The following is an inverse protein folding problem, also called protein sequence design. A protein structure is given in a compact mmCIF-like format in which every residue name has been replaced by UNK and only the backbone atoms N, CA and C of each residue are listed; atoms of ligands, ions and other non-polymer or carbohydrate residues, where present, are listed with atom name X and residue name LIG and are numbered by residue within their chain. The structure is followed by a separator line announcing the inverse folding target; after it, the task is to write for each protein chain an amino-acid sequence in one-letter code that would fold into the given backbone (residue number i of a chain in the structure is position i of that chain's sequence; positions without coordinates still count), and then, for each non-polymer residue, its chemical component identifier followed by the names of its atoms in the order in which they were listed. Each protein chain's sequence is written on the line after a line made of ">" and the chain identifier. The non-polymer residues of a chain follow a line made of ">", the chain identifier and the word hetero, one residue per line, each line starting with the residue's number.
data_IF_345822750381
#
_entry.id   IF_345822750381
#
_cell.length_a   1.000
_cell.length_b   1.000
_cell.length_c   1.000
_cell.angle_alpha   90.00
_cell.angle_beta   90.00
_cell.angle_gamma   90.00
#
_symmetry.space_group_name_H-M   'P 1'
#
loop_
_entity.id
_entity.type
_entity.pdbx_description
1 polymer ?
#
# COMPACT_ATOMS: atom_id res chain seq x y z
N UNK A 1 -19.44 35.70 16.44
CA UNK A 1 -19.93 34.60 16.07
C UNK A 1 -19.16 33.43 17.59
N UNK A 2 -20.45 32.23 17.68
CA UNK A 2 -20.99 31.95 18.66
C UNK A 2 -19.69 31.02 19.42
N UNK A 3 -19.19 31.50 20.68
CA UNK A 3 -18.62 30.61 21.66
C UNK A 3 -19.56 29.63 22.25
N UNK A 4 -19.35 28.36 21.27
CA UNK A 4 -20.08 27.10 22.66
C UNK A 4 -19.19 26.69 23.10
N UNK A 5 -19.14 27.10 24.12
CA UNK A 5 -18.35 26.01 25.21
C UNK A 5 -19.15 24.85 25.28
N UNK A 6 -17.97 23.62 25.33
CA UNK A 6 -18.91 22.30 25.28
C UNK A 6 -19.04 22.04 26.62
N UNK A 7 -20.27 21.73 26.83
CA UNK A 7 -20.76 21.09 28.25
C UNK A 7 -19.84 20.16 28.71
N UNK A 8 -19.15 20.06 30.14
CA UNK A 8 -18.37 19.00 30.72
C UNK A 8 -19.83 17.28 31.20
N UNK A 9 -20.17 17.22 29.91
CA UNK A 9 -20.45 15.38 30.19
C UNK A 9 -19.92 14.65 30.63
N UNK A 10 -18.42 14.61 30.43
CA UNK A 10 -17.69 13.67 30.50
C UNK A 10 -17.12 13.24 32.35
N UNK A 11 -18.00 13.74 33.20
CA UNK A 11 -17.38 13.26 34.66
C UNK A 11 -18.39 12.39 35.18
N UNK A 12 -19.51 12.26 34.77
CA UNK A 12 -20.48 11.29 35.60
C UNK A 12 -20.26 9.65 35.21
N UNK A 13 -19.50 9.33 34.32
CA UNK A 13 -19.23 8.09 34.36
C UNK A 13 -18.29 7.11 35.00
N UNK A 14 -17.44 7.85 35.97
CA UNK A 14 -16.42 6.92 37.20
C UNK A 14 -17.39 6.57 38.20
N UNK A 15 -18.46 6.89 38.78
CA UNK A 15 -19.01 6.03 39.82
C UNK A 15 -20.61 5.69 39.77
N UNK A 16 -20.28 5.07 38.17
CA UNK A 16 -21.48 3.86 38.17
C UNK A 16 -20.83 2.34 38.91
N UNK A 17 -21.28 2.17 40.15
CA UNK A 17 -20.63 1.22 41.17
C UNK A 17 -21.15 0.17 40.11
N UNK A 18 -20.34 -0.44 39.75
CA UNK A 18 -20.69 -2.04 38.49
C UNK A 18 -21.16 -2.79 39.75
N UNK A 19 -22.43 -2.80 39.54
CA UNK A 19 -23.75 -3.18 40.34
C UNK A 19 -23.21 -4.93 39.47
N UNK A 20 -22.41 -6.02 40.07
CA UNK A 20 -22.29 -6.91 39.51
C UNK A 20 -23.45 -7.92 40.01
N UNK A 21 -24.18 -8.76 38.76
CA UNK A 21 -24.80 -10.19 39.44
C UNK A 21 -23.91 -11.51 39.30
N UNK A 22 -24.01 -12.12 40.45
CA UNK A 22 -23.27 -13.52 40.41
C UNK A 22 -23.15 -14.26 39.26
N UNK A 23 -24.16 -13.80 37.83
CA UNK A 23 -23.46 -14.50 36.55
C UNK A 23 -22.77 -13.30 35.82
N UNK A 24 -22.81 -12.21 36.23
CA UNK A 24 -21.53 -11.27 35.81
C UNK A 24 -20.62 -11.49 36.06
N UNK A 25 -20.76 -11.68 37.29
CA UNK A 25 -19.09 -11.95 38.42
C UNK A 25 -18.75 -13.56 37.83
N UNK A 26 -19.04 -14.51 37.62
CA UNK A 26 -18.98 -15.79 37.40
C UNK A 26 -18.40 -15.70 35.62
N UNK A 27 -19.20 -14.46 34.55
CA UNK A 27 -18.61 -14.34 33.13
C UNK A 27 -17.25 -13.60 32.90
N UNK A 28 -17.14 -12.55 34.12
CA UNK A 28 -15.93 -11.55 34.08
C UNK A 28 -14.94 -12.50 34.79
N UNK A 29 -14.73 -13.72 35.76
CA UNK A 29 -14.05 -14.43 36.43
C UNK A 29 -13.93 -15.62 34.88
N UNK A 30 -14.43 -15.60 33.76
CA UNK A 30 -14.38 -16.17 32.98
C UNK A 30 -14.96 -18.11 33.50
N UNK A 31 -15.67 -18.04 34.07
CA UNK A 31 -16.22 -19.37 34.22
C UNK A 31 -15.66 -20.09 35.93
N UNK A 32 -14.47 -19.44 35.70
CA UNK A 32 -13.58 -20.48 37.02
C UNK A 32 -14.68 -20.83 37.99
N UNK A 33 -15.40 -19.49 38.94
CA UNK A 33 -16.08 -19.70 39.75
C UNK A 33 -17.82 -20.27 39.11
N UNK A 34 -18.32 -21.14 39.27
CA UNK A 34 -19.69 -21.31 38.80
C UNK A 34 -20.65 -20.10 39.55
N UNK A 35 -21.84 -19.70 39.08
CA UNK A 35 -22.99 -18.80 39.22
C UNK A 35 -23.34 -19.28 40.74
N UNK A 36 -23.53 -20.61 41.31
CA UNK A 36 -23.90 -21.52 42.34
C UNK A 36 -22.82 -21.39 43.61
N UNK A 37 -21.26 -21.31 43.05
CA UNK A 37 -20.51 -20.59 44.03
C UNK A 37 -20.50 -19.23 44.31
N UNK A 38 -20.79 -18.41 43.12
CA UNK A 38 -20.53 -16.82 43.53
C UNK A 38 -21.40 -16.61 44.02
N UNK A 39 -22.96 -16.79 44.37
CA UNK A 39 -23.89 -16.56 44.78
C UNK A 39 -23.63 -17.15 46.44
N UNK A 40 -22.66 -17.79 46.61
CA UNK A 40 -22.43 -18.36 47.93
C UNK A 40 -21.70 -17.63 48.84
N UNK A 41 -20.48 -16.95 47.80
CA UNK A 41 -19.06 -16.35 47.93
C UNK A 41 -19.85 -15.05 48.48
N UNK A 42 -20.60 -14.18 47.09
CA UNK A 42 -21.47 -12.83 47.43
C UNK A 42 -21.81 -12.79 48.60
N UNK A 43 -22.77 -13.92 49.38
CA UNK A 43 -23.74 -13.57 50.17
C UNK A 43 -22.45 -13.96 51.80
N UNK A 44 -21.79 -14.45 51.16
CA UNK A 44 -20.98 -14.34 52.51
C UNK A 44 -20.22 -13.60 52.60
N UNK A 45 -19.75 -12.46 51.69
CA UNK A 45 -18.87 -11.07 52.02
C UNK A 45 -20.03 -10.44 51.82
N UNK A 46 -21.07 -10.32 52.00
CA UNK A 46 -22.39 -9.41 52.74
C UNK A 46 -22.39 -9.66 53.77
N UNK A 47 -22.41 -10.92 54.03
CA UNK A 47 -22.62 -11.19 56.03
C UNK A 47 -21.53 -10.70 56.86
N UNK A 48 -20.72 -10.51 56.09
CA UNK A 48 -19.10 -10.47 56.51
C UNK A 48 -19.22 -8.36 56.38
N UNK A 49 -20.27 -7.70 55.94
CA UNK A 49 -20.04 -6.47 55.82
C UNK A 49 -18.75 -5.93 55.09
N UNK A 50 -18.50 -6.48 53.55
CA UNK A 50 -17.72 -6.25 52.72
C UNK A 50 -18.02 -5.80 51.55
N UNK A 51 -19.47 -6.29 51.44
CA UNK A 51 -20.13 -5.75 49.93
C UNK A 51 -21.34 -5.05 50.73
N UNK A 52 -22.54 -4.70 49.98
CA UNK A 52 -23.89 -4.46 50.36
C UNK A 52 -24.35 -4.79 49.24
N UNK A 53 -25.69 -5.47 49.51
CA UNK A 53 -26.65 -6.40 48.73
C UNK A 53 -27.84 -4.80 48.33
N UNK A 54 -28.01 -4.60 47.28
CA UNK A 54 -29.30 -3.86 46.55
C UNK A 54 -30.12 -4.70 45.58
N UNK A 55 -31.51 -4.85 46.26
CA UNK A 55 -32.59 -5.73 45.81
C UNK A 55 -32.65 -4.82 44.62
N UNK A 56 -32.77 -4.82 43.05
CA UNK A 56 -33.72 -4.09 41.84
C UNK A 56 -34.74 -4.54 42.21
N UNK A 57 -36.18 -3.64 42.35
CA UNK A 57 -37.01 -4.37 42.41
C UNK A 57 -38.57 -4.14 43.20
N UNK A 58 -37.84 -3.47 44.37
CA UNK A 58 -38.69 -3.10 45.46
C UNK A 58 -38.88 -1.47 45.33
N UNK A 59 -40.07 -1.33 44.72
CA UNK A 59 -40.72 0.10 44.74
C UNK A 59 -41.82 -0.21 46.04
N UNK A 60 -41.13 0.75 47.28
CA UNK A 60 -42.12 0.92 48.42
C UNK A 60 -43.46 0.94 47.98
N UNK A 61 -44.21 1.10 47.38
CA UNK A 61 -45.83 1.56 46.81
C UNK A 61 -46.61 0.39 46.11
N UNK A 62 -45.77 -0.79 46.40
CA UNK A 62 -46.72 -1.94 45.25
C UNK A 62 -47.07 -3.10 46.37
N UNK A 63 -47.74 -3.07 47.73
CA UNK A 63 -48.36 -3.65 48.61
C UNK A 63 -49.56 -3.64 49.16
N UNK A 64 -50.31 -2.67 48.70
CA UNK A 64 -51.68 -2.56 48.97
C UNK A 64 -52.78 -3.13 48.02
N UNK A 65 -52.74 -3.36 46.77
CA UNK A 65 -53.69 -3.60 46.21
C UNK A 65 -52.73 -4.31 45.03
N UNK A 66 -52.83 -5.81 44.51
CA UNK A 66 -52.61 -6.74 43.95
C UNK A 66 -52.53 -8.39 43.94
N UNK A 67 -53.75 -8.90 43.67
CA UNK A 67 -54.02 -10.18 43.83
C UNK A 67 -52.63 -11.02 43.38
N UNK A 68 -52.86 -12.30 43.83
CA UNK A 68 -51.93 -13.47 44.08
C UNK A 68 -51.50 -13.31 42.42
N UNK A 69 -52.55 -13.03 41.45
CA UNK A 69 -51.69 -13.39 40.13
C UNK A 69 -50.74 -12.37 39.90
N UNK A 70 -50.39 -11.42 39.91
CA UNK A 70 -49.33 -9.81 39.69
C UNK A 70 -48.04 -10.43 40.82
N UNK A 71 -48.04 -11.27 42.18
CA UNK A 71 -47.33 -12.04 43.20
C UNK A 71 -46.07 -12.56 42.01
N UNK A 72 -46.58 -13.34 41.42
CA UNK A 72 -45.61 -14.46 40.29
C UNK A 72 -44.86 -13.47 39.37
N UNK A 73 -45.52 -12.32 38.42
CA UNK A 73 -44.78 -11.80 37.35
C UNK A 73 -44.01 -10.96 38.39
N UNK A 74 -43.93 -10.10 39.58
CA UNK A 74 -42.75 -9.50 40.58
C UNK A 74 -41.55 -9.97 40.46
N UNK A 75 -41.89 -11.59 40.83
CA UNK A 75 -41.03 -12.50 41.21
C UNK A 75 -39.97 -12.64 40.00
N UNK A 76 -39.93 -12.30 38.99
CA UNK A 76 -39.14 -12.46 38.02
C UNK A 76 -38.48 -11.08 37.52
N UNK A 77 -38.68 -10.05 38.31
CA UNK A 77 -37.63 -9.13 38.01
C UNK A 77 -36.59 -8.83 39.24
N UNK A 78 -37.19 -9.82 40.62
CA UNK A 78 -36.04 -9.44 41.68
C UNK A 78 -34.84 -9.80 41.22
N UNK A 79 -33.69 -9.17 41.12
CA UNK A 79 -32.60 -9.24 41.01
C UNK A 79 -31.47 -8.70 42.14
N UNK A 80 -30.89 -9.85 42.62
CA UNK A 80 -29.80 -9.14 43.84
C UNK A 80 -28.50 -9.21 42.83
N UNK A 81 -28.12 -7.69 43.53
CA UNK A 81 -27.15 -6.83 42.69
C UNK A 81 -25.99 -6.27 44.11
N UNK A 82 -24.49 -6.73 43.85
CA UNK A 82 -23.71 -6.39 44.69
C UNK A 82 -22.76 -5.43 44.32
N UNK A 83 -22.53 -4.60 45.55
CA UNK A 83 -21.43 -3.63 45.32
C UNK A 83 -20.47 -3.25 46.65
N UNK A 84 -19.20 -3.08 45.78
CA UNK A 84 -18.12 -2.95 47.18
C UNK A 84 -18.25 -1.76 47.68
N UNK A 85 -18.40 -2.01 49.21
CA UNK A 85 -18.29 -0.55 50.31
C UNK A 85 -17.32 0.11 49.95
N UNK A 86 -18.16 1.49 49.24
CA UNK A 86 -17.17 3.07 49.69
C UNK A 86 -17.31 3.24 51.32
N UNK A 87 -16.21 3.04 51.62
CA UNK A 87 -15.69 3.91 52.82
C UNK A 87 -16.03 5.28 52.23
N UNK A 88 -15.96 6.25 53.44
CA UNK A 88 -15.49 7.61 53.55
C UNK A 88 -13.91 7.11 53.88
N UNK A 89 -13.02 6.98 52.62
CA UNK A 89 -11.41 6.38 52.75
C UNK A 89 -11.08 7.94 52.53
N UNK A 90 -10.79 8.60 53.71
CA UNK A 90 -9.49 9.86 53.32
C UNK A 90 -10.06 10.70 52.30
N UNK A 91 -10.91 11.47 52.97
CA UNK A 91 -11.42 12.82 52.28
C UNK A 91 -10.68 13.37 51.16
N UNK A 92 -11.25 13.12 49.79
CA UNK A 92 -10.68 13.21 48.33
C UNK A 92 -11.18 15.08 48.53
N UNK A 93 -10.07 15.77 49.68
CA UNK A 93 -9.95 17.81 49.35
C UNK A 93 -10.61 17.92 48.21
N UNK A 94 -11.23 19.20 48.21
CA UNK A 94 -11.37 19.46 46.86
C UNK A 94 -9.73 19.88 46.75
N UNK A 95 -8.75 20.00 47.07
CA UNK A 95 -7.58 20.70 46.79
C UNK A 95 -6.63 19.56 46.14
N UNK A 96 -7.09 18.08 46.42
CA UNK A 96 -6.26 17.19 46.15
C UNK A 96 -6.90 16.76 45.30
N UNK A 97 -8.08 16.81 45.08
CA UNK A 97 -9.37 16.40 43.36
C UNK A 97 -8.67 17.61 42.32
N UNK A 98 -8.76 18.68 42.39
CA UNK A 98 -7.90 19.94 41.67
C UNK A 98 -6.29 19.78 41.19
N UNK A 99 -5.71 19.28 42.25
CA UNK A 99 -4.30 18.98 41.75
C UNK A 99 -4.19 17.62 40.95
N UNK A 100 -5.02 16.62 41.13
CA UNK A 100 -5.02 15.43 40.22
C UNK A 100 -5.27 15.81 39.06
N UNK A 101 -6.88 16.32 38.95
CA UNK A 101 -6.92 17.66 37.49
C UNK A 101 -6.14 17.75 36.91
N UNK A 102 -5.38 18.65 37.56
CA UNK A 102 -4.03 19.89 36.92
C UNK A 102 -3.26 18.37 36.27
N UNK A 103 -2.94 17.38 36.79
CA UNK A 103 -2.01 16.20 36.58
C UNK A 103 -2.88 15.92 35.74
N UNK A 104 -3.80 15.15 35.48
CA UNK A 104 -3.97 14.93 34.37
C UNK A 104 -4.07 15.72 32.86
N UNK A 105 -4.82 16.86 33.17
CA UNK A 105 -4.82 17.98 32.16
C UNK A 105 -2.99 18.24 31.89
N UNK A 106 -1.61 17.99 32.46
CA UNK A 106 -0.47 18.07 32.14
C UNK A 106 -0.25 17.02 31.37
N UNK A 107 -0.77 15.64 32.11
CA UNK A 107 0.12 14.49 30.93
C UNK A 107 -0.76 14.30 30.08
N UNK A 108 -1.75 14.49 29.62
CA UNK A 108 -2.78 14.26 28.76
C UNK A 108 -1.83 15.38 27.07
N UNK A 109 -1.66 16.64 27.88
CA UNK A 109 -0.65 17.87 27.09
C UNK A 109 0.40 17.50 26.89
N UNK A 110 1.59 16.47 27.67
CA UNK A 110 2.71 15.51 27.13
C UNK A 110 2.41 14.72 26.54
N UNK A 111 1.04 13.74 26.84
CA UNK A 111 1.39 13.14 25.58
C UNK A 111 0.79 13.14 24.42
N UNK A 112 -0.18 14.14 23.80
CA UNK A 112 -0.57 14.90 22.88
C UNK A 112 1.29 15.35 21.98
N UNK A 113 1.91 16.23 22.43
CA UNK A 113 2.81 16.96 22.76
C UNK A 113 3.73 15.82 22.26
N UNK A 114 4.19 14.68 23.00
CA UNK A 114 5.39 13.24 22.58
C UNK A 114 4.73 12.82 21.07
N UNK A 115 3.45 12.25 21.36
CA UNK A 115 2.73 11.75 19.93
C UNK A 115 2.48 12.62 18.84
N UNK A 116 2.70 13.88 19.09
CA UNK A 116 3.27 14.72 17.36
C UNK A 116 4.83 15.04 17.62
N UNK A 117 5.69 14.52 18.35
CA UNK A 117 6.95 14.40 18.38
C UNK A 117 7.36 12.97 17.39
N UNK A 118 6.89 12.06 17.68
CA UNK A 118 6.90 10.76 17.35
C UNK A 118 6.48 10.64 16.04
N UNK A 119 5.43 11.02 15.49
CA UNK A 119 5.27 11.58 14.07
C UNK A 119 5.97 12.19 13.20
N UNK A 120 6.47 13.22 13.69
CA UNK A 120 7.45 13.87 12.92
C UNK A 120 8.87 12.97 12.93
N UNK A 121 9.49 12.60 13.93
CA UNK A 121 10.48 11.63 13.90
C UNK A 121 10.46 10.50 12.87
N UNK A 122 8.98 9.90 12.96
CA UNK A 122 8.84 8.72 12.23
C UNK A 122 8.84 9.41 10.30
N UNK A 123 8.22 10.76 10.31
CA UNK A 123 8.14 11.25 8.90
C UNK A 123 9.79 11.39 8.75
N UNK A 124 10.43 12.21 9.54
CA UNK A 124 11.93 12.53 9.22
C UNK A 124 12.78 11.22 9.04
N UNK A 125 12.56 9.98 9.72
CA UNK A 125 13.22 8.68 9.11
C UNK A 125 13.11 7.88 8.13
N UNK A 126 11.43 8.10 7.69
CA UNK A 126 11.25 7.61 6.61
C UNK A 126 12.12 8.37 5.39
N UNK A 127 11.92 9.75 5.43
CA UNK A 127 12.62 10.51 4.31
C UNK A 127 13.69 10.96 3.90
N UNK A 128 15.06 10.14 5.14
CA UNK A 128 16.55 9.83 5.13
C UNK A 128 16.58 8.29 4.81
N UNK A 129 15.47 7.55 5.17
CA UNK A 129 15.66 6.00 4.55
C UNK A 129 15.34 5.77 3.17
N UNK A 130 14.37 6.77 2.22
CA UNK A 130 14.55 7.07 0.99
C UNK A 130 15.10 7.22 0.37
N UNK A 131 16.53 7.89 0.77
CA UNK A 131 17.40 8.41 0.05
C UNK A 131 18.82 6.98 0.22
N UNK A 132 19.26 6.67 -0.95
CA UNK A 132 20.46 5.77 -1.18
C UNK A 132 21.68 6.45 -0.26
N UNK A 133 21.78 5.19 0.48
CA UNK A 133 23.25 5.41 0.88
C UNK A 133 24.68 5.86 0.24
N UNK A 134 24.90 6.89 0.57
CA UNK A 134 26.08 7.59 -0.28
C UNK A 134 27.06 6.84 -0.61
N UNK A 135 27.76 5.47 0.41
CA UNK A 135 28.33 4.91 -0.21
C UNK A 135 27.77 3.68 -1.21
N UNK A 136 26.66 3.51 -1.11
CA UNK A 136 25.76 2.55 -2.48
C UNK A 136 25.64 3.65 -3.44
N UNK A 137 25.33 5.00 -3.82
CA UNK A 137 26.00 5.42 -4.79
C UNK A 137 27.65 5.84 -5.50
N UNK A 138 27.91 5.68 -4.36
CA UNK A 138 29.88 5.77 -4.85
C UNK A 138 29.70 4.26 -5.93
N UNK A 139 29.64 3.38 -5.06
CA UNK A 139 29.62 1.77 -6.08
C UNK A 139 28.94 1.74 -6.80
N UNK A 140 27.50 2.22 -7.45
CA UNK A 140 26.70 2.61 -8.43
C UNK A 140 27.91 3.56 -9.49
N UNK A 141 28.02 4.60 -9.13
CA UNK A 141 29.03 5.27 -9.84
C UNK A 141 30.08 4.24 -10.56
N UNK A 142 31.01 4.09 -9.62
CA UNK A 142 32.09 3.15 -10.47
C UNK A 142 31.75 2.05 -11.09
N UNK A 143 30.93 1.21 -10.72
CA UNK A 143 30.35 0.51 -11.76
C UNK A 143 29.80 1.21 -12.93
N UNK A 144 29.14 1.70 -13.37
CA UNK A 144 28.38 2.77 -14.53
C UNK A 144 30.04 3.60 -15.35
N UNK A 145 30.78 3.86 -14.48
CA UNK A 145 32.30 4.64 -14.99
C UNK A 145 32.99 3.15 -15.68
N UNK A 146 32.95 1.90 -14.96
CA UNK A 146 34.18 0.86 -15.52
C UNK A 146 32.55 0.37 -16.97
N UNK A 147 31.68 0.42 -16.89
CA UNK A 147 30.67 -0.25 -18.02
C UNK A 147 30.55 0.53 -19.43
N UNK A 148 30.56 1.83 -18.60
CA UNK A 148 31.11 3.48 -19.62
C UNK A 148 32.12 2.72 -20.44
N UNK A 149 33.55 2.72 -19.75
CA UNK A 149 34.62 2.50 -20.64
C UNK A 149 34.89 1.16 -21.26
N UNK A 150 33.95 0.28 -20.70
CA UNK A 150 34.42 -1.07 -21.83
C UNK A 150 33.35 -0.70 -23.18
N UNK A 151 32.54 -0.27 -22.85
CA UNK A 151 31.68 0.00 -23.85
C UNK A 151 32.12 1.02 -24.90
N UNK A 152 32.93 1.98 -24.38
CA UNK A 152 33.97 3.04 -25.36
C UNK A 152 34.78 2.41 -26.31
N UNK A 153 35.32 1.07 -24.95
CA UNK A 153 37.02 0.58 -25.63
C UNK A 153 36.00 -0.78 -26.80
N UNK A 154 34.76 -1.28 -26.84
CA UNK A 154 33.95 -2.05 -27.25
C UNK A 154 33.54 -1.57 -29.44
N UNK A 155 33.37 0.05 -28.72
CA UNK A 155 33.14 0.72 -29.98
C UNK A 155 33.75 1.40 -30.65
N UNK A 156 35.42 1.87 -29.98
CA UNK A 156 36.57 2.53 -30.48
C UNK A 156 37.16 0.57 -31.28
N UNK A 157 37.17 -0.20 -30.97
CA UNK A 157 37.70 -1.55 -31.63
C UNK A 157 36.63 -1.31 -32.83
N UNK A 158 35.33 -1.12 -32.54
CA UNK A 158 34.51 -1.58 -34.03
C UNK A 158 34.85 -0.02 -34.86
N UNK A 159 35.72 0.87 -34.74
CA UNK A 159 35.39 1.89 -35.23
C UNK A 159 36.91 2.24 -35.88
N UNK A 160 37.96 1.37 -35.41
CA UNK A 160 39.25 0.62 -35.97
C UNK A 160 39.08 0.03 -37.14
N UNK A 161 38.50 -1.02 -36.41
CA UNK A 161 37.65 -2.17 -37.64
C UNK A 161 37.05 -1.12 -39.13
N UNK A 162 37.42 -1.45 -40.19
CA UNK A 162 37.03 -0.72 -41.65
C UNK A 162 35.81 -1.10 -41.65
N UNK A 163 35.15 -0.82 -40.44
CA UNK A 163 33.29 -1.31 -40.80
C UNK A 163 32.75 0.09 -40.64
N UNK A 164 32.38 0.67 -41.88
CA UNK A 164 31.56 1.88 -42.02
C UNK A 164 29.99 1.37 -41.27
N UNK A 165 30.02 2.19 -40.43
CA UNK A 165 28.81 2.28 -39.61
C UNK A 165 27.80 2.98 -40.00
N UNK A 166 26.61 2.28 -41.05
CA UNK A 166 25.23 2.92 -41.55
C UNK A 166 23.90 2.65 -40.79
N UNK A 167 23.64 3.98 -40.38
CA UNK A 167 22.62 3.76 -39.88
C UNK A 167 21.55 3.08 -40.43
N UNK A 168 20.39 2.47 -39.55
CA UNK A 168 19.25 1.76 -40.02
C UNK A 168 18.44 1.84 -41.32
N UNK A 169 18.40 3.24 -41.29
CA UNK A 169 17.62 4.21 -42.10
C UNK A 169 17.90 4.63 -43.50
N UNK A 170 19.55 5.35 -43.27
CA UNK A 170 20.47 5.18 -44.86
C UNK A 170 20.62 3.79 -45.27
N UNK A 171 20.76 2.37 -44.40
CA UNK A 171 20.70 1.20 -44.73
C UNK A 171 19.36 0.65 -46.00
N UNK A 172 18.33 0.93 -45.36
CA UNK A 172 17.10 0.65 -46.15
C UNK A 172 16.90 1.57 -47.41
N UNK A 173 17.29 3.13 -47.26
CA UNK A 173 17.47 3.77 -48.59
C UNK A 173 18.42 3.32 -49.74
N UNK A 174 19.89 2.77 -48.93
CA UNK A 174 20.26 2.58 -49.87
C UNK A 174 20.42 1.11 -50.61
N UNK A 175 19.00 0.13 -50.02
CA UNK A 175 18.39 -1.13 -50.33
C UNK A 175 17.85 -0.79 -51.60
N UNK A 176 16.49 0.40 -51.19
CA UNK A 176 15.81 0.84 -51.42
C UNK A 176 16.18 1.46 -53.33
N UNK A 177 17.21 2.31 -53.17
CA UNK A 177 18.41 2.55 -54.47
C UNK A 177 18.66 1.54 -55.37
N UNK A 178 19.17 0.39 -54.70
CA UNK A 178 19.92 -0.68 -55.39
C UNK A 178 18.89 -1.28 -55.74
N UNK A 179 17.30 -1.66 -55.33
CA UNK A 179 16.10 -2.42 -55.87
C UNK A 179 15.84 -1.54 -57.36
N UNK A 180 15.66 -0.08 -57.01
CA UNK A 180 15.22 0.41 -58.15
C UNK A 180 16.44 0.02 -59.02
N UNK A 181 17.73 0.40 -59.41
CA UNK A 181 18.82 0.26 -60.12
C UNK A 181 18.95 -1.04 -60.71
N UNK A 182 18.26 -2.61 -59.69
CA UNK A 182 18.61 -3.63 -60.35
C UNK A 182 17.62 -3.36 -61.29
N UNK A 183 16.10 -3.04 -60.68
CA UNK A 183 14.84 -3.07 -61.95
C UNK A 183 15.05 -2.35 -62.96
N UNK A 184 15.78 -1.23 -63.19
CA UNK A 184 15.98 -0.32 -64.18
C UNK A 184 17.19 -1.20 -65.49
N UNK A 185 18.18 -1.54 -64.79
CA UNK A 185 19.24 -2.81 -65.34
C UNK A 185 18.55 -3.97 -65.56
N UNK A 186 17.23 -4.87 -65.58
CA UNK A 186 16.86 -5.55 -65.91
C UNK A 186 16.23 -5.01 -66.78
N UNK A 187 15.28 -4.35 -66.82
CA UNK A 187 14.30 -4.06 -68.15
C UNK A 187 15.48 -3.46 -69.10
N UNK A 188 16.32 -2.89 -68.80
CA UNK A 188 17.24 -2.05 -70.13
C UNK A 188 18.19 -3.70 -70.89
N UNK A 189 18.37 -4.38 -70.26
CA UNK A 189 18.90 -5.72 -70.41
C UNK A 189 17.80 -6.11 -71.37
N UNK A 190 17.13 -6.44 -71.22
CA UNK A 190 15.83 -7.21 -71.35
C UNK A 190 15.25 -6.72 -72.84
N UNK A 191 15.16 -5.26 -73.27
CA UNK A 191 14.97 -4.35 -74.55
C UNK A 191 16.36 -4.65 -75.56
N UNK A 192 17.76 -4.22 -74.84
CA UNK A 192 18.97 -4.71 -75.24
C UNK A 192 18.94 -6.01 -76.12
N UNK A 193 18.53 -7.26 -75.34
CA UNK A 193 18.32 -8.32 -76.10
C UNK A 193 17.54 -8.31 -77.47
N UNK A 194 15.79 -8.00 -76.90
CA UNK A 194 14.99 -8.37 -77.62
C UNK A 194 15.14 -7.12 -79.16
N UNK A 195 16.08 -6.59 -78.83
CA UNK A 195 16.63 -5.40 -80.13
C UNK A 195 17.12 -6.02 -81.07
N UNK A 196 18.47 -6.47 -79.90
CA UNK A 196 19.40 -7.37 -81.04
C UNK A 196 18.94 -8.57 -81.62
N UNK A 197 18.13 -9.50 -81.06
CA UNK A 197 17.43 -10.58 -81.55
C UNK A 197 16.68 -10.10 -83.12
N UNK A 198 15.93 -9.31 -83.29
CA UNK A 198 15.31 -8.45 -84.17
C UNK A 198 16.66 -8.31 -85.32
N UNK A 199 17.27 -7.48 -84.87
CA UNK A 199 18.58 -6.66 -85.34
C UNK A 199 19.87 -7.92 -86.14
N UNK A 200 19.97 -9.02 -85.51
CA UNK A 200 20.57 -10.70 -86.27
C UNK A 200 19.65 -11.30 -86.75
N UNK A 201 17.97 -11.36 -86.73
CA UNK A 201 17.25 -12.39 -87.69
C UNK A 201 17.43 -11.84 -88.87
N UNK A 202 17.89 -10.36 -89.51
CA UNK A 202 17.71 -9.98 -90.49
C UNK A 202 19.28 -9.42 -90.82
N UNK A 203 20.23 -10.21 -90.48
CA UNK A 203 21.27 -9.66 -90.92
C UNK A 203 22.03 -10.73 -92.61
N UNK A 204 22.72 -10.20 -93.02
CA UNK A 204 23.14 -10.79 -94.02
C UNK A 204 24.26 -11.77 -93.92
N UNK A 205 24.36 -12.94 -95.03
CA UNK A 205 24.74 -14.04 -94.62
C UNK A 205 26.41 -13.96 -94.75
N UNK A 206 27.42 -13.14 -94.69
CA UNK A 206 28.56 -12.08 -95.11
C UNK A 206 29.05 -11.56 -93.59
N UNK A 207 28.01 -11.59 -92.60
CA UNK A 207 28.12 -11.14 -91.61
C UNK A 207 27.76 -12.06 -90.14
N UNK A 208 28.56 -11.67 -89.41
CA UNK A 208 28.08 -12.36 -87.95
C UNK A 208 27.73 -11.26 -86.97
N UNK A 209 26.97 -12.06 -85.79
CA UNK A 209 26.28 -11.66 -84.94
C UNK A 209 27.22 -10.78 -83.50
N UNK A 210 28.42 -11.56 -83.61
CA UNK A 210 29.39 -10.72 -82.75
C UNK A 210 30.27 -9.63 -83.24
N UNK A 211 30.69 -9.93 -84.79
CA UNK A 211 31.53 -9.18 -85.18
C UNK A 211 30.47 -7.71 -85.03
N UNK A 212 29.38 -7.98 -85.58
CA UNK A 212 28.46 -6.55 -85.37
C UNK A 212 28.42 -6.09 -84.08
N UNK A 213 28.62 -6.95 -83.03
CA UNK A 213 28.07 -6.26 -81.70
C UNK A 213 29.63 -5.64 -80.71
N UNK A 214 30.86 -6.00 -81.58
CA UNK A 214 31.95 -5.34 -81.62
C UNK A 214 31.91 -4.14 -82.46
N UNK A 215 31.05 -3.89 -83.63
CA UNK A 215 31.86 -2.98 -84.49
C UNK A 215 30.89 -1.99 -83.62
N UNK A 216 29.48 -2.03 -83.19
CA UNK A 216 28.93 -1.25 -82.26
C UNK A 216 29.57 -0.85 -81.28
N UNK A 217 30.74 -0.93 -80.64
CA UNK A 217 31.24 -0.52 -79.58
C UNK A 217 30.72 -1.42 -78.18
N UNK A 218 30.10 -2.64 -78.41
CA UNK A 218 28.85 -2.84 -76.79
C UNK A 218 30.06 -3.99 -76.19
N UNK A 219 30.00 -3.95 -75.63
CA UNK A 219 30.82 -4.65 -74.07
C UNK A 219 29.97 -5.40 -73.07
N UNK A 220 30.73 -6.86 -73.04
CA UNK A 220 29.84 -7.55 -71.90
C UNK A 220 28.69 -8.69 -72.91
N UNK A 221 28.42 -9.68 -71.82
CA UNK A 221 28.03 -10.80 -72.57
C UNK A 221 26.28 -10.38 -72.30
N UNK A 222 25.55 -10.65 -73.59
CA UNK A 222 24.06 -10.84 -73.46
C UNK A 222 23.40 -12.32 -72.89
N UNK A 223 23.74 -12.39 -71.38
CA UNK A 223 23.36 -13.75 -71.21
C UNK A 223 21.75 -13.39 -70.61
#
# INVERSE_FOLDING_TARGET
>A
MSSSCPRPQAITKLADDLFEKAIEVSANLHNRVTKAQAVKLLRELHQNDKIKERVAGQSPFASRYLGHLLKLRLLLGKQVVYHALQGPSQDATPETLTALRHEIEQLQGQLSSTKGDEKKARASLAALEAKPRLSALRRDIERLEEEKEEIQARLGFLHDSDTVQISLEERSKLEEERRQWQRQAAIRRRICRDLWGRCTEVLPDNTSSPELWESLGLEGTLQ
#
